data_IF_080503489847
#
_entry.id   IF_080503489847
#
_cell.length_a   1.000
_cell.length_b   1.000
_cell.length_c   1.000
_cell.angle_alpha   90.00
_cell.angle_beta   90.00
_cell.angle_gamma   90.00
#
_symmetry.space_group_name_H-M   'P 1'
#
loop_
_entity.id
_entity.type
_entity.pdbx_description
1 polymer ?
#
# COMPACT_ATOMS: atom_id res chain seq x y z
N UNK A 1 -14.02 12.18 77.64
CA UNK A 1 -13.55 11.43 76.74
C UNK A 1 -13.92 10.49 75.41
N UNK A 2 -15.22 11.18 75.75
CA UNK A 2 -16.01 10.69 74.15
C UNK A 2 -16.33 11.68 73.65
N UNK A 3 -16.11 13.07 73.37
CA UNK A 3 -16.55 14.18 72.29
C UNK A 3 -15.74 14.25 71.35
N UNK A 4 -14.71 14.00 71.15
CA UNK A 4 -13.90 14.07 70.23
C UNK A 4 -13.73 13.15 68.88
N UNK A 5 -14.12 11.65 69.34
CA UNK A 5 -13.84 10.88 68.07
C UNK A 5 -15.25 11.13 67.15
N UNK A 6 -16.07 11.74 67.45
CA UNK A 6 -16.98 12.74 66.95
C UNK A 6 -16.84 13.35 65.53
N UNK A 7 -16.06 14.22 66.22
CA UNK A 7 -15.31 15.25 65.33
C UNK A 7 -14.03 14.87 64.12
N UNK A 8 -13.56 14.31 64.42
CA UNK A 8 -12.42 13.49 63.85
C UNK A 8 -12.90 12.39 62.43
N UNK A 9 -14.51 12.07 62.85
CA UNK A 9 -15.47 10.68 62.29
C UNK A 9 -15.98 12.17 61.01
N UNK A 10 -16.17 13.54 61.47
CA UNK A 10 -16.66 14.28 60.64
C UNK A 10 -16.24 15.05 59.70
N UNK A 11 -14.68 15.21 60.14
CA UNK A 11 -13.89 15.77 58.88
C UNK A 11 -13.48 14.80 57.88
N UNK A 12 -13.81 13.97 58.15
CA UNK A 12 -13.31 12.65 57.10
C UNK A 12 -15.00 12.36 56.04
N UNK A 13 -14.63 13.11 55.03
CA UNK A 13 -15.87 13.17 54.48
C UNK A 13 -15.25 11.53 53.29
N UNK A 14 -16.22 10.97 53.56
CA UNK A 14 -16.67 9.53 53.01
C UNK A 14 -16.28 10.25 51.15
N UNK A 15 -14.95 10.06 50.47
CA UNK A 15 -14.65 9.86 49.09
C UNK A 15 -15.61 8.72 49.12
N UNK A 16 -16.77 9.33 47.93
CA UNK A 16 -17.80 8.25 47.41
C UNK A 16 -17.36 7.54 46.13
N UNK A 17 -17.98 6.59 46.00
CA UNK A 17 -17.67 5.42 44.67
C UNK A 17 -17.89 6.20 43.71
N UNK A 18 -17.92 7.37 43.50
CA UNK A 18 -18.32 7.92 41.78
C UNK A 18 -16.83 8.70 41.85
N UNK A 19 -16.23 9.18 43.00
CA UNK A 19 -15.02 10.34 43.16
C UNK A 19 -13.65 8.89 42.59
N UNK A 20 -13.48 7.48 42.95
CA UNK A 20 -12.95 6.80 42.71
C UNK A 20 -12.60 6.21 40.73
N UNK A 21 -14.18 6.72 40.78
CA UNK A 21 -13.94 6.50 39.04
C UNK A 21 -13.35 7.62 38.14
N UNK A 22 -12.92 8.63 39.01
CA UNK A 22 -12.20 9.82 38.02
C UNK A 22 -10.77 9.72 38.07
N UNK A 23 -10.45 8.89 39.02
CA UNK A 23 -8.97 8.59 39.50
C UNK A 23 -7.83 7.45 38.52
N UNK A 24 -9.33 6.97 37.63
CA UNK A 24 -8.75 6.24 36.70
C UNK A 24 -7.67 6.51 35.42
N UNK A 25 -8.44 7.92 35.18
CA UNK A 25 -7.82 8.67 33.72
C UNK A 25 -6.90 9.69 33.91
N UNK A 26 -5.92 9.62 34.95
CA UNK A 26 -4.79 11.06 35.26
C UNK A 26 -3.76 10.24 36.68
N UNK A 27 -3.11 9.34 36.42
CA UNK A 27 -2.61 8.74 37.61
C UNK A 27 -1.15 9.20 38.21
N UNK A 28 -0.01 9.94 37.75
CA UNK A 28 0.64 9.97 38.22
C UNK A 28 0.88 11.43 39.30
N UNK A 29 -0.20 12.69 38.87
CA UNK A 29 -0.27 13.68 39.39
C UNK A 29 -1.19 13.74 40.81
N UNK A 30 -2.04 12.82 40.82
CA UNK A 30 -2.63 12.36 41.75
C UNK A 30 -2.56 11.73 43.18
N UNK A 31 -1.06 11.18 42.89
CA UNK A 31 -0.61 10.32 43.84
C UNK A 31 0.23 10.90 44.67
N UNK A 32 1.05 12.13 43.97
CA UNK A 32 2.06 12.98 44.67
C UNK A 32 1.20 13.97 45.69
N UNK A 33 -0.01 14.31 45.12
CA UNK A 33 -0.87 15.06 46.13
C UNK A 33 -1.46 13.82 47.41
N UNK A 34 -1.72 12.63 47.09
CA UNK A 34 -2.45 11.76 48.33
C UNK A 34 -0.94 11.58 49.53
N UNK A 35 0.52 11.20 48.81
CA UNK A 35 1.88 11.35 49.12
C UNK A 35 1.61 12.11 50.10
N UNK A 36 1.43 14.01 49.45
CA UNK A 36 1.76 14.61 50.54
C UNK A 36 0.98 14.90 51.55
N UNK A 37 -0.33 14.83 51.32
CA UNK A 37 -1.33 15.13 52.50
C UNK A 37 -1.10 13.83 53.72
N UNK A 38 -0.56 12.67 53.07
CA UNK A 38 -0.35 11.44 53.87
C UNK A 38 1.07 12.31 55.04
N UNK A 39 2.09 13.10 54.31
CA UNK A 39 3.57 13.17 54.85
C UNK A 39 3.00 14.17 55.93
N UNK A 40 2.33 15.46 55.55
CA UNK A 40 1.26 15.89 56.63
C UNK A 40 0.61 15.80 57.93
N UNK A 41 0.28 14.46 57.48
CA UNK A 41 -0.93 13.73 58.83
C UNK A 41 0.12 13.00 59.53
N UNK A 42 1.35 12.75 58.99
CA UNK A 42 2.16 11.99 60.11
C UNK A 42 2.89 12.83 61.10
N UNK A 43 3.22 14.24 60.83
CA UNK A 43 4.03 15.11 60.88
C UNK A 43 3.00 15.65 61.84
N UNK A 44 1.88 16.22 61.62
CA UNK A 44 0.64 16.66 62.77
C UNK A 44 0.54 15.66 63.94
N UNK A 45 0.65 14.15 63.96
CA UNK A 45 0.40 12.82 64.60
C UNK A 45 2.07 13.00 65.26
N UNK A 46 3.15 13.37 64.75
CA UNK A 46 4.17 13.48 65.96
C UNK A 46 4.19 14.47 67.09
N UNK A 47 3.60 15.94 66.26
CA UNK A 47 4.01 17.12 67.00
C UNK A 47 2.75 16.89 67.93
N UNK A 48 1.45 16.36 68.10
CA UNK A 48 0.61 16.03 68.67
C UNK A 48 1.11 14.92 70.15
N UNK A 49 1.97 14.14 69.87
CA UNK A 49 2.76 13.05 70.84
C UNK A 49 3.71 13.92 71.67
N UNK A 50 4.28 14.67 71.31
CA UNK A 50 5.32 15.80 71.57
C UNK A 50 4.65 16.57 72.75
N UNK A 51 3.23 17.32 72.13
CA UNK A 51 2.79 18.24 73.19
C UNK A 51 2.04 17.24 74.26
N UNK A 52 1.85 16.12 74.30
CA UNK A 52 1.33 15.21 74.51
C UNK A 52 2.21 15.30 75.72
N UNK A 53 3.44 14.51 75.67
CA UNK A 53 4.41 13.85 76.86
C UNK A 53 4.97 15.61 77.45
N UNK A 54 5.36 16.68 76.93
CA UNK A 54 5.34 17.79 77.58
C UNK A 54 4.05 17.88 78.68
N UNK A 55 3.29 18.03 78.20
CA UNK A 55 2.11 17.81 78.97
C UNK A 55 2.39 17.39 79.94
N UNK A 56 2.22 15.86 80.08
CA UNK A 56 2.57 14.98 81.22
C UNK A 56 3.69 15.00 82.04
N UNK A 57 4.98 15.58 81.36
CA UNK A 57 6.09 16.26 81.79
C UNK A 57 5.79 17.00 82.83
N UNK A 58 5.09 18.32 82.30
CA UNK A 58 4.99 19.47 83.26
C UNK A 58 4.12 18.98 84.38
N UNK A 59 2.98 17.99 84.20
CA UNK A 59 2.27 17.65 85.14
C UNK A 59 2.85 16.27 86.29
N UNK A 60 3.56 15.99 85.71
CA UNK A 60 4.78 15.34 86.76
C UNK A 60 5.73 16.08 87.91
N UNK A 61 6.55 17.21 86.62
CA UNK A 61 7.29 17.96 87.78
C UNK A 61 6.45 19.24 88.54
N UNK A 62 4.84 19.27 88.65
CA UNK A 62 3.75 20.05 89.33
C UNK A 62 3.71 19.45 90.20
N UNK A 63 3.48 17.54 90.14
CA UNK A 63 3.62 16.65 91.50
C UNK A 63 4.60 16.98 92.30
N UNK A 64 6.15 16.64 91.93
CA UNK A 64 7.09 16.57 92.27
C UNK A 64 7.41 17.89 93.63
N UNK A 65 6.98 19.34 93.13
CA UNK A 65 7.17 20.49 93.31
C UNK A 65 6.47 20.75 94.34
N UNK A 66 4.91 20.89 94.46
CA UNK A 66 4.01 20.50 95.35
C UNK A 66 4.33 19.63 96.59
N UNK A 67 5.11 18.30 96.66
CA UNK A 67 5.06 17.58 97.24
C UNK A 67 6.73 18.00 98.09
N UNK A 68 7.61 18.33 97.70
CA UNK A 68 8.48 18.94 97.69
C UNK A 68 8.35 20.41 98.74
N UNK A 69 7.34 21.10 98.65
CA UNK A 69 6.99 22.04 98.49
C UNK A 69 6.28 21.52 100.40
N UNK A 70 5.19 20.72 100.33
CA UNK A 70 4.51 20.07 101.68
C UNK A 70 5.56 19.80 102.64
N UNK A 71 6.61 18.93 101.81
CA UNK A 71 7.72 18.00 102.64
C UNK A 71 8.35 19.22 103.79
N UNK A 72 8.99 19.78 102.63
CA UNK A 72 9.68 21.01 103.39
C UNK A 72 8.79 21.72 104.88
N UNK A 73 7.59 22.21 104.22
CA UNK A 73 6.64 22.41 105.34
C UNK A 73 6.61 21.57 106.45
N UNK A 74 6.03 20.23 106.18
CA UNK A 74 6.10 19.87 107.41
C UNK A 74 7.40 19.25 107.92
N UNK A 75 8.86 19.15 107.72
CA UNK A 75 9.74 19.32 108.45
C UNK A 75 9.59 20.35 109.10
N UNK A 76 9.78 21.82 108.71
CA UNK A 76 9.63 23.28 109.22
C UNK A 76 8.88 22.98 110.11
N UNK A 77 7.82 22.43 110.53
CA UNK A 77 6.52 22.28 111.45
C UNK A 77 6.94 21.26 112.49
N UNK A 78 7.71 19.96 111.71
CA UNK A 78 8.14 19.45 113.25
C UNK A 78 9.40 19.74 113.45
N UNK A 79 10.38 20.61 113.13
CA UNK A 79 11.75 21.37 113.72
C UNK A 79 10.96 22.22 115.08
N UNK A 80 10.11 23.28 114.70
CA UNK A 80 9.52 23.81 115.53
C UNK A 80 8.44 23.35 116.77
N UNK A 81 7.41 22.84 116.52
CA UNK A 81 6.51 22.40 117.31
C UNK A 81 7.00 21.19 118.37
N UNK A 82 7.62 20.22 117.29
CA UNK A 82 7.68 18.98 118.41
C UNK A 82 6.75 17.48 117.38
N UNK A 83 6.77 16.17 118.12
CA UNK A 83 5.96 15.37 117.35
C UNK A 83 4.57 15.15 117.12
N UNK A 84 3.88 17.09 117.22
CA UNK A 84 2.45 16.81 116.68
C UNK A 84 2.30 18.41 116.35
N UNK A 85 2.29 18.37 115.22
CA UNK A 85 2.06 20.35 114.62
C UNK A 85 0.80 20.78 114.80
N UNK A 86 0.32 21.74 115.35
CA UNK A 86 -0.99 22.50 114.79
C UNK A 86 -1.48 22.40 113.58
N UNK A 87 -2.58 22.25 113.41
CA UNK A 87 -2.81 22.83 112.23
C UNK A 87 -3.18 23.91 111.93
N UNK A 88 -3.05 24.15 110.47
CA UNK A 88 -2.00 25.68 109.25
C UNK A 88 -2.77 26.59 109.50
N UNK A 89 -3.90 27.12 110.26
CA UNK A 89 -5.03 28.51 110.30
C UNK A 89 -4.80 28.83 111.08
N UNK A 90 -3.51 28.85 111.69
CA UNK A 90 -3.44 30.34 112.94
C UNK A 90 -2.11 30.72 112.89
N UNK A 91 -1.29 31.26 111.71
CA UNK A 91 -0.37 31.95 111.09
C UNK A 91 -0.06 32.45 110.08
N UNK A 92 -0.08 34.23 110.25
CA UNK A 92 -0.62 35.19 110.25
C UNK A 92 0.70 35.77 109.55
N UNK A 93 1.63 35.86 109.57
CA UNK A 93 3.24 35.70 108.55
C UNK A 93 3.14 34.64 107.48
N UNK A 94 2.52 34.01 107.09
CA UNK A 94 2.80 33.08 106.03
C UNK A 94 1.48 33.33 104.94
N UNK A 95 0.64 34.10 105.08
CA UNK A 95 -0.22 34.71 104.30
C UNK A 95 0.38 35.97 103.38
N UNK A 96 1.45 36.96 104.22
CA UNK A 96 1.93 38.05 103.17
C UNK A 96 3.18 37.88 102.40
N UNK A 97 3.50 36.37 102.68
CA UNK A 97 4.53 35.55 102.34
C UNK A 97 4.12 34.54 100.84
N UNK A 98 2.38 34.43 100.91
CA UNK A 98 1.91 33.80 99.68
C UNK A 98 1.41 35.11 98.81
N UNK A 99 1.08 35.63 99.56
CA UNK A 99 0.37 36.88 98.22
C UNK A 99 1.33 37.57 97.76
N UNK A 100 2.52 38.01 98.04
CA UNK A 100 4.05 38.24 97.52
C UNK A 100 4.03 37.38 96.12
N UNK A 101 4.26 36.23 96.89
CA UNK A 101 4.70 35.53 95.55
C UNK A 101 3.76 35.00 94.47
N UNK A 102 2.85 35.04 94.56
CA UNK A 102 1.74 35.04 94.03
C UNK A 102 1.49 36.59 93.26
N UNK A 103 1.53 37.77 93.41
CA UNK A 103 1.92 38.31 92.26
C UNK A 103 3.59 38.43 91.91
N UNK A 104 4.02 37.72 92.43
CA UNK A 104 5.42 37.62 91.25
C UNK A 104 5.27 36.28 90.03
N UNK A 105 4.54 35.35 90.88
CA UNK A 105 3.85 34.58 89.67
C UNK A 105 3.09 35.03 88.72
N UNK A 106 1.86 35.92 89.19
CA UNK A 106 1.32 36.67 87.94
C UNK A 106 1.88 37.33 87.22
N UNK A 107 3.08 38.00 87.82
CA UNK A 107 3.83 38.62 86.83
C UNK A 107 4.86 38.05 85.87
N UNK A 108 5.10 37.05 86.25
CA UNK A 108 5.79 36.34 85.55
C UNK A 108 5.40 35.21 84.62
N UNK A 109 3.64 35.22 84.10
CA UNK A 109 3.17 34.92 83.99
C UNK A 109 2.66 35.99 82.57
N UNK A 110 2.37 36.79 82.95
CA UNK A 110 2.01 38.32 81.79
C UNK A 110 3.29 37.94 81.28
N UNK A 111 4.31 38.32 81.73
CA UNK A 111 5.55 38.25 80.71
C UNK A 111 6.30 37.47 80.03
N UNK A 112 5.65 35.87 80.48
CA UNK A 112 6.05 34.83 79.49
C UNK A 112 4.69 34.89 78.25
N UNK A 113 3.64 35.10 79.12
CA UNK A 113 2.03 35.20 78.16
C UNK A 113 2.89 36.02 76.75
N UNK A 114 3.36 37.40 77.02
CA UNK A 114 4.23 38.44 76.37
C UNK A 114 5.02 38.10 75.37
N UNK A 115 6.02 37.29 76.09
CA UNK A 115 7.01 37.10 75.00
C UNK A 115 6.70 35.80 73.87
N UNK A 116 5.71 35.13 74.44
CA UNK A 116 4.67 33.77 73.47
C UNK A 116 4.25 34.69 72.81
N UNK A 117 3.05 35.77 73.05
CA UNK A 117 2.52 36.40 71.83
C UNK A 117 3.26 37.38 70.92
N UNK A 118 4.88 37.67 71.37
CA UNK A 118 5.68 38.34 70.25
C UNK A 118 6.69 37.23 69.20
N UNK A 119 6.77 35.58 70.05
CA UNK A 119 7.02 34.76 69.35
C UNK A 119 6.21 34.35 68.15
N UNK A 120 4.53 34.42 68.62
CA UNK A 120 3.47 34.14 67.63
C UNK A 120 3.29 34.75 66.49
N UNK A 121 3.69 36.14 66.85
CA UNK A 121 3.19 37.16 65.79
C UNK A 121 4.68 37.16 64.75
N UNK A 122 6.22 37.04 65.40
CA UNK A 122 7.00 36.56 64.46
C UNK A 122 6.45 35.53 63.54
N UNK A 123 6.05 33.95 64.01
CA UNK A 123 6.44 32.80 63.46
C UNK A 123 5.43 33.00 62.80
N UNK A 124 3.88 33.89 62.66
CA UNK A 124 2.31 33.75 61.58
C UNK A 124 3.54 35.01 60.51
N UNK A 125 4.22 35.55 60.87
CA UNK A 125 4.62 36.49 59.81
C UNK A 125 5.39 35.78 58.96
N UNK A 126 6.49 34.72 59.48
CA UNK A 126 7.51 33.90 58.65
C UNK A 126 6.66 33.07 57.73
N UNK A 127 5.40 32.38 58.42
CA UNK A 127 4.51 31.46 57.88
C UNK A 127 4.02 32.11 56.50
N UNK A 128 3.66 33.41 56.47
CA UNK A 128 2.77 34.09 56.13
C UNK A 128 3.84 34.87 54.36
N UNK A 129 5.19 34.64 55.02
CA UNK A 129 5.64 34.82 54.21
C UNK A 129 6.00 33.64 53.01
N UNK A 130 6.63 32.96 53.87
CA UNK A 130 6.38 31.31 53.00
C UNK A 130 5.69 31.05 52.24
N UNK A 131 4.08 30.85 52.55
CA UNK A 131 2.70 31.20 51.49
C UNK A 131 2.88 31.58 50.44
N UNK A 132 3.02 33.07 50.67
CA UNK A 132 3.36 33.60 49.71
C UNK A 132 4.51 33.64 48.58
N UNK A 133 5.60 33.00 49.13
CA UNK A 133 6.60 32.49 47.67
C UNK A 133 6.02 31.44 47.32
N UNK A 134 5.53 30.39 48.08
CA UNK A 134 4.66 29.36 47.85
C UNK A 134 3.92 29.51 46.41
N UNK A 135 3.30 30.26 46.93
CA UNK A 135 1.60 30.48 45.53
C UNK A 135 2.46 31.73 44.49
N UNK A 136 3.25 32.23 44.81
CA UNK A 136 4.17 32.53 43.64
C UNK A 136 4.60 31.65 42.81
N UNK A 137 5.19 30.54 43.55
CA UNK A 137 6.45 29.54 42.55
C UNK A 137 4.88 28.81 42.11
N UNK A 138 3.66 28.44 42.78
CA UNK A 138 2.73 27.52 42.09
C UNK A 138 2.45 28.09 40.89
N UNK A 139 1.87 29.77 41.23
CA UNK A 139 1.85 30.33 39.83
C UNK A 139 2.79 30.01 38.44
N UNK A 140 4.20 30.52 38.89
CA UNK A 140 4.58 30.58 37.62
C UNK A 140 4.87 28.80 37.21
N UNK A 141 4.74 27.76 37.82
CA UNK A 141 4.83 26.37 37.74
C UNK A 141 3.39 26.32 36.62
N UNK A 142 2.23 26.61 37.19
CA UNK A 142 0.99 26.57 36.30
C UNK A 142 1.12 27.47 34.95
N UNK A 143 1.99 28.53 34.73
CA UNK A 143 1.99 29.19 33.81
C UNK A 143 3.04 28.53 32.83
N UNK A 144 4.21 27.79 33.17
CA UNK A 144 4.85 27.04 32.83
C UNK A 144 4.38 25.68 32.20
N UNK A 145 3.62 25.07 32.80
CA UNK A 145 2.91 23.71 32.36
C UNK A 145 1.72 24.31 30.83
N UNK A 146 1.18 25.16 30.98
CA UNK A 146 0.20 26.03 30.02
C UNK A 146 0.92 26.37 28.79
N UNK A 147 2.28 26.73 28.88
CA UNK A 147 3.49 26.75 28.24
C UNK A 147 3.58 25.99 27.18
N UNK A 148 3.86 25.25 27.78
CA UNK A 148 4.77 23.25 27.81
C UNK A 148 3.75 22.56 26.78
N UNK A 149 2.47 22.58 27.32
CA UNK A 149 1.28 22.11 26.80
C UNK A 149 0.22 22.43 25.13
N UNK A 150 0.96 23.81 25.33
CA UNK A 150 0.61 24.46 24.08
C UNK A 150 1.95 24.29 22.94
N UNK A 151 3.35 24.12 23.64
CA UNK A 151 4.34 23.76 22.77
C UNK A 151 4.08 22.44 22.61
N UNK A 152 3.71 21.69 23.33
CA UNK A 152 3.53 19.99 22.81
C UNK A 152 2.37 19.93 21.68
N UNK A 153 1.10 20.73 21.56
CA UNK A 153 0.37 20.47 20.91
C UNK A 153 0.65 21.08 19.51
N UNK A 154 1.75 22.16 19.41
CA UNK A 154 1.72 22.53 18.16
C UNK A 154 2.77 21.31 17.37
N UNK A 155 3.85 20.99 18.30
CA UNK A 155 5.00 19.62 17.91
C UNK A 155 3.92 18.48 17.29
N UNK A 156 3.08 18.22 18.13
CA UNK A 156 1.78 17.30 17.40
C UNK A 156 1.42 17.60 16.18
N UNK A 157 0.81 18.80 15.57
CA UNK A 157 0.48 19.30 14.88
C UNK A 157 1.32 19.08 13.59
N UNK A 158 2.51 19.63 13.92
CA UNK A 158 3.55 19.86 12.91
C UNK A 158 4.25 18.05 12.73
N UNK A 159 3.84 16.97 13.24
CA UNK A 159 4.21 16.17 13.10
C UNK A 159 3.57 15.35 12.17
N UNK A 160 1.83 15.43 12.25
CA UNK A 160 0.94 15.06 11.42
C UNK A 160 1.05 15.85 10.09
N UNK A 161 1.33 16.91 9.93
CA UNK A 161 1.68 17.56 8.44
C UNK A 161 2.71 16.90 8.02
N UNK A 162 3.69 16.91 8.64
CA UNK A 162 4.94 16.08 8.21
C UNK A 162 4.57 14.90 7.47
N UNK A 163 3.90 14.17 8.03
CA UNK A 163 3.24 12.65 7.94
C UNK A 163 2.39 12.29 6.52
N UNK A 164 1.44 13.72 6.81
CA UNK A 164 0.83 14.05 5.37
C UNK A 164 2.13 14.01 4.04
N UNK A 165 2.86 14.82 4.39
CA UNK A 165 3.25 15.54 3.07
C UNK A 165 4.51 13.89 2.72
N UNK A 166 4.29 13.54 3.47
CA UNK A 166 5.55 12.00 3.13
C UNK A 166 4.75 11.29 2.48
N UNK A 167 3.60 11.23 2.72
CA UNK A 167 2.44 9.89 2.43
C UNK A 167 2.22 10.29 1.00
N UNK A 168 1.90 11.52 1.00
CA UNK A 168 1.49 12.42 -0.82
C UNK A 168 3.20 12.18 -1.17
N UNK A 169 3.97 12.07 -0.90
CA UNK A 169 5.26 11.93 -1.88
C UNK A 169 5.40 10.53 -2.16
N UNK A 170 5.32 9.46 -0.98
CA UNK A 170 5.11 7.92 -1.53
C UNK A 170 4.35 7.66 -2.65
N UNK A 171 2.63 8.27 -2.93
CA UNK A 171 2.00 7.98 -3.76
C UNK A 171 2.47 8.68 -5.10
N UNK A 172 3.01 10.21 -4.92
CA UNK A 172 3.71 10.30 -6.37
C UNK A 172 4.82 9.33 -6.61
N UNK A 173 5.92 8.62 -5.92
CA UNK A 173 6.49 7.93 -6.40
C UNK A 173 6.20 6.94 -6.86
N UNK A 174 5.21 6.03 -6.39
CA UNK A 174 4.53 4.88 -7.12
C UNK A 174 3.53 5.27 -8.50
N UNK A 175 3.30 6.44 -8.60
CA UNK A 175 2.41 6.67 -10.03
C UNK A 175 3.93 6.58 -11.11
N UNK A 176 5.01 7.30 -10.36
CA UNK A 176 6.42 7.47 -11.08
C UNK A 176 6.74 6.29 -11.82
N UNK A 177 6.76 5.48 -10.82
CA UNK A 177 6.76 4.28 -10.78
C UNK A 177 6.65 3.41 -12.21
N UNK A 178 5.08 3.67 -11.94
CA UNK A 178 4.00 3.15 -13.20
C UNK A 178 4.30 3.60 -14.29
N UNK A 179 4.43 5.25 -14.45
CA UNK A 179 4.78 5.50 -15.53
C UNK A 179 6.16 4.96 -16.44
N UNK A 180 6.79 4.55 -15.35
CA UNK A 180 8.18 4.02 -16.21
C UNK A 180 8.12 3.13 -16.46
N UNK A 181 7.15 2.04 -15.83
CA UNK A 181 6.88 1.11 -16.36
C UNK A 181 6.00 0.87 -17.52
N UNK A 182 5.26 1.85 -17.77
CA UNK A 182 4.36 1.72 -18.78
C UNK A 182 5.63 2.40 -19.98
N UNK A 183 6.25 3.36 -19.95
CA UNK A 183 7.39 3.72 -21.13
C UNK A 183 7.99 2.83 -21.50
N UNK A 184 8.45 1.54 -20.68
CA UNK A 184 9.30 0.99 -20.94
C UNK A 184 9.01 -0.55 -22.10
N UNK A 185 7.65 -0.31 -21.78
CA UNK A 185 7.19 -1.48 -22.64
C UNK A 185 6.31 -0.80 -23.73
N UNK A 186 6.58 0.35 -24.18
CA UNK A 186 6.17 0.89 -25.34
C UNK A 186 7.72 1.24 -26.01
N UNK A 187 8.49 1.53 -25.44
CA UNK A 187 9.86 1.25 -25.79
C UNK A 187 10.08 -0.31 -26.71
N UNK A 188 9.99 -1.07 -26.23
CA UNK A 188 10.08 -2.48 -26.98
C UNK A 188 8.91 -2.56 -28.33
N UNK A 189 8.30 -2.08 -27.92
CA UNK A 189 7.23 -2.53 -28.87
C UNK A 189 7.62 -1.36 -29.92
N UNK A 190 7.82 -0.27 -29.73
CA UNK A 190 8.54 0.59 -31.05
C UNK A 190 9.88 -0.32 -31.45
N UNK A 191 10.38 -0.93 -30.97
CA UNK A 191 11.76 -1.66 -31.19
C UNK A 191 11.53 -3.03 -32.26
N UNK A 192 10.21 -3.54 -31.99
CA UNK A 192 9.39 -4.80 -32.76
C UNK A 192 9.20 -3.96 -33.90
N UNK A 193 8.72 -2.74 -33.70
CA UNK A 193 7.92 -2.37 -35.23
C UNK A 193 9.21 -1.62 -36.09
N UNK A 194 9.95 -0.98 -35.93
CA UNK A 194 11.15 -0.93 -36.40
C UNK A 194 12.24 -1.96 -36.94
N UNK A 195 11.84 -3.10 -36.38
CA UNK A 195 12.82 -4.60 -37.05
C UNK A 195 11.87 -5.09 -37.92
N UNK A 196 10.37 -5.07 -37.68
CA UNK A 196 9.47 -5.43 -38.84
C UNK A 196 9.58 -4.56 -40.22
N UNK A 197 9.80 -3.12 -39.97
CA UNK A 197 9.83 -2.54 -40.95
C UNK A 197 10.89 -2.27 -41.87
N UNK A 198 12.39 -3.11 -41.21
CA UNK A 198 13.42 -3.43 -41.62
C UNK A 198 13.72 -4.17 -42.31
N UNK A 199 13.05 -5.63 -41.70
CA UNK A 199 12.62 -6.83 -42.93
C UNK A 199 11.41 -6.88 -43.53
N UNK A 200 10.30 -6.08 -43.36
CA UNK A 200 9.74 -5.43 -44.97
C UNK A 200 10.39 -5.02 -46.21
N UNK A 201 11.38 -3.92 -45.69
CA UNK A 201 11.78 -3.32 -46.60
C UNK A 201 13.26 -4.56 -47.27
N UNK A 202 13.73 -4.98 -46.73
CA UNK A 202 14.71 -6.58 -47.13
C UNK A 202 14.19 -6.96 -48.14
N UNK A 203 12.53 -7.76 -47.85
CA UNK A 203 12.16 -8.67 -48.01
C UNK A 203 11.66 -8.50 -49.72
N UNK A 204 10.94 -7.11 -50.09
CA UNK A 204 10.90 -6.74 -50.92
C UNK A 204 11.80 -5.84 -52.14
N UNK A 205 12.86 -5.84 -51.45
CA UNK A 205 14.50 -5.60 -52.78
C UNK A 205 14.64 -7.64 -52.81
N UNK A 206 14.83 -8.19 -52.23
CA UNK A 206 14.69 -9.71 -52.38
C UNK A 206 13.90 -10.19 -53.79
N UNK A 207 12.15 -9.56 -53.61
CA UNK A 207 11.13 -10.28 -54.19
C UNK A 207 11.64 -9.60 -55.28
N UNK A 208 11.70 -8.46 -55.44
CA UNK A 208 12.23 -7.98 -57.14
C UNK A 208 13.26 -8.33 -57.57
N UNK A 209 14.71 -8.71 -57.03
CA UNK A 209 15.78 -9.39 -57.70
C UNK A 209 15.47 -10.62 -58.02
N UNK A 210 14.76 -11.46 -57.15
CA UNK A 210 13.46 -12.89 -57.72
C UNK A 210 13.14 -13.07 -58.99
N UNK A 211 12.21 -11.38 -58.80
CA UNK A 211 11.49 -11.87 -59.92
C UNK A 211 12.38 -11.23 -61.53
N UNK A 212 13.20 -10.18 -61.38
CA UNK A 212 14.06 -10.20 -62.27
C UNK A 212 15.36 -11.14 -62.90
N UNK A 213 15.85 -12.04 -62.07
CA UNK A 213 16.83 -13.00 -62.18
C UNK A 213 15.76 -14.12 -63.09
N UNK A 214 14.22 -14.96 -62.20
CA UNK A 214 13.36 -15.50 -63.42
C UNK A 214 12.87 -14.77 -64.55
N UNK A 215 12.98 -13.71 -64.95
CA UNK A 215 12.44 -12.77 -66.43
C UNK A 215 14.06 -12.88 -67.37
N UNK A 216 14.94 -13.31 -66.81
CA UNK A 216 16.39 -13.40 -67.47
C UNK A 216 16.29 -14.93 -67.61
N UNK A 217 16.14 -15.76 -66.43
CA UNK A 217 16.03 -17.06 -67.24
C UNK A 217 15.50 -17.35 -68.48
N UNK A 218 14.08 -17.01 -68.33
CA UNK A 218 12.98 -17.36 -69.05
C UNK A 218 13.48 -16.50 -70.69
N UNK A 219 13.92 -15.21 -70.29
CA UNK A 219 14.41 -14.87 -72.17
C UNK A 219 15.84 -15.72 -72.73
N UNK A 220 16.83 -15.96 -71.73
CA UNK A 220 17.63 -17.19 -72.15
C UNK A 220 17.37 -18.60 -72.35
N UNK A 221 16.02 -18.96 -71.86
CA UNK A 221 15.92 -19.81 -72.40
C UNK A 221 14.79 -20.17 -73.62
N UNK A 222 13.99 -19.19 -74.22
CA UNK A 222 13.50 -18.76 -75.21
C UNK A 222 14.65 -18.66 -76.20
N UNK A 223 15.92 -17.74 -75.97
CA UNK A 223 16.30 -17.63 -76.68
C UNK A 223 17.57 -18.80 -76.94
N UNK A 224 17.68 -20.01 -76.56
CA UNK A 224 18.12 -20.93 -76.45
C UNK A 224 17.61 -22.27 -77.07
N UNK A 225 16.27 -21.97 -76.82
CA UNK A 225 14.91 -22.89 -78.05
C UNK A 225 15.10 -22.50 -79.23
N UNK A 226 15.28 -20.82 -79.40
CA UNK A 226 15.21 -20.77 -80.92
C UNK A 226 16.58 -21.16 -81.62
N UNK A 227 17.96 -21.04 -81.10
CA UNK A 227 19.40 -21.60 -81.14
C UNK A 227 18.75 -23.22 -81.74
N UNK A 228 18.64 -23.65 -80.66
CA UNK A 228 18.60 -24.94 -80.72
C UNK A 228 17.34 -25.13 -82.29
N UNK A 229 16.56 -24.89 -82.01
CA UNK A 229 15.46 -25.09 -83.34
C UNK A 229 16.11 -24.69 -84.53
N UNK A 230 16.85 -23.52 -84.77
CA UNK A 230 17.21 -23.33 -85.86
C UNK A 230 18.07 -24.07 -86.52
N UNK A 231 18.92 -24.99 -85.89
CA UNK A 231 20.44 -25.72 -86.00
C UNK A 231 19.60 -27.05 -86.21
N UNK A 232 18.37 -27.20 -85.75
CA UNK A 232 18.07 -28.68 -85.92
C UNK A 232 17.29 -28.63 -87.04
N UNK A 233 16.27 -27.63 -87.36
CA UNK A 233 15.80 -27.37 -88.88
C UNK A 233 16.46 -26.83 -90.11
N UNK A 234 17.94 -26.38 -89.67
CA UNK A 234 18.94 -26.36 -90.50
C UNK A 234 19.66 -27.57 -91.71
N UNK A 235 19.34 -28.42 -92.37
CA UNK A 235 19.32 -29.33 -93.07
C UNK A 235 18.36 -29.91 -93.02
N UNK A 236 17.38 -30.12 -92.16
CA UNK A 236 16.29 -31.00 -92.54
C UNK A 236 14.98 -30.64 -91.96
N UNK A 237 14.17 -29.99 -93.38
CA UNK A 237 12.97 -29.49 -92.95
C UNK A 237 11.55 -30.00 -92.40
N UNK A 238 11.69 -31.32 -92.14
CA UNK A 238 10.95 -32.44 -91.78
C UNK A 238 11.06 -32.64 -90.26
N UNK A 239 12.00 -31.87 -89.76
CA UNK A 239 12.01 -31.65 -88.08
C UNK A 239 11.71 -30.37 -87.83
N UNK A 240 10.13 -30.64 -86.79
CA UNK A 240 9.78 -30.16 -86.14
C UNK A 240 9.80 -28.74 -85.45
N UNK A 241 9.38 -27.48 -85.90
CA UNK A 241 9.74 -26.27 -85.11
C UNK A 241 9.32 -26.27 -83.40
N UNK A 242 10.34 -26.48 -82.76
CA UNK A 242 11.08 -26.41 -81.62
C UNK A 242 10.32 -25.51 -80.82
N UNK A 243 10.19 -24.40 -81.16
CA UNK A 243 9.76 -23.20 -81.12
C UNK A 243 8.20 -22.84 -80.82
N UNK A 244 7.03 -23.80 -81.42
CA UNK A 244 6.15 -24.21 -81.47
C UNK A 244 5.56 -24.10 -79.65
N UNK A 245 4.69 -23.74 -79.52
CA UNK A 245 4.29 -23.88 -78.12
C UNK A 245 2.67 -24.93 -78.37
N UNK A 246 2.54 -25.27 -79.40
CA UNK A 246 1.63 -26.03 -79.53
C UNK A 246 2.05 -27.34 -80.43
N UNK A 247 3.49 -27.46 -80.33
CA UNK A 247 3.59 -29.37 -80.86
C UNK A 247 3.00 -30.01 -79.62
N UNK A 248 2.95 -31.52 -80.73
CA UNK A 248 2.18 -32.48 -79.56
C UNK A 248 3.00 -32.93 -78.78
N UNK A 249 4.28 -33.17 -78.95
CA UNK A 249 5.56 -33.42 -77.33
C UNK A 249 5.26 -32.21 -76.59
N UNK A 250 5.07 -30.54 -76.86
CA UNK A 250 5.06 -29.80 -75.79
C UNK A 250 3.80 -30.21 -75.50
N UNK A 251 2.48 -29.90 -75.82
CA UNK A 251 1.49 -30.71 -74.94
C UNK A 251 1.54 -32.03 -74.20
N UNK A 252 2.24 -32.67 -74.44
CA UNK A 252 2.67 -34.10 -73.75
C UNK A 252 3.24 -33.59 -72.67
N UNK A 253 4.06 -32.72 -72.18
CA UNK A 253 4.43 -32.38 -71.58
C UNK A 253 3.93 -31.18 -70.39
N UNK A 254 3.05 -30.42 -71.20
CA UNK A 254 2.45 -29.42 -70.39
C UNK A 254 1.12 -30.30 -69.94
N UNK A 255 0.86 -31.27 -70.56
CA UNK A 255 -0.38 -32.69 -69.73
C UNK A 255 0.00 -32.74 -68.37
N UNK A 256 1.31 -33.38 -69.03
CA UNK A 256 2.44 -33.89 -67.18
C UNK A 256 2.58 -32.83 -66.43
N UNK A 257 2.71 -31.79 -66.31
CA UNK A 257 2.52 -30.88 -65.73
C UNK A 257 1.53 -30.08 -64.69
N UNK A 258 0.26 -30.49 -65.99
CA UNK A 258 -0.80 -30.12 -65.29
C UNK A 258 -1.18 -31.17 -63.99
N UNK A 259 -0.74 -32.55 -64.50
CA UNK A 259 -1.30 -33.80 -63.90
C UNK A 259 -0.47 -33.43 -62.43
N UNK A 260 1.06 -33.54 -62.72
CA UNK A 260 1.83 -33.38 -61.55
C UNK A 260 1.99 -31.62 -60.56
N UNK A 261 1.70 -30.61 -60.98
CA UNK A 261 1.60 -29.56 -60.38
C UNK A 261 0.63 -28.79 -59.92
N UNK A 262 -0.29 -28.84 -60.96
CA UNK A 262 -1.78 -28.17 -60.70
C UNK A 262 -2.59 -28.56 -60.21
N UNK A 263 -2.74 -30.46 -60.49
CA UNK A 263 -3.56 -30.86 -59.64
C UNK A 263 -3.36 -31.29 -58.28
N UNK A 264 -2.14 -31.71 -58.23
CA UNK A 264 -1.55 -31.81 -56.92
C UNK A 264 -1.63 -30.65 -55.97
N UNK A 265 -1.81 -28.87 -56.57
CA UNK A 265 -2.09 -27.60 -56.11
C UNK A 265 -3.39 -27.67 -56.12
N UNK A 266 -3.98 -28.29 -56.47
CA UNK A 266 -5.17 -28.34 -56.37
C UNK A 266 -6.27 -28.77 -55.05
N UNK A 267 -5.91 -29.61 -55.24
CA UNK A 267 -6.04 -31.13 -53.93
C UNK A 267 -5.55 -30.49 -52.76
N UNK A 268 -4.19 -29.97 -52.63
CA UNK A 268 -3.56 -29.81 -51.30
C UNK A 268 -4.63 -28.29 -50.66
N UNK A 269 -4.96 -27.21 -51.65
CA UNK A 269 -5.59 -26.06 -51.25
C UNK A 269 -7.04 -26.46 -50.81
N UNK A 270 -7.66 -27.41 -51.70
CA UNK A 270 -9.16 -27.60 -51.03
C UNK A 270 -9.14 -28.51 -50.01
N UNK A 271 -8.16 -29.41 -49.77
CA UNK A 271 -8.10 -29.75 -48.68
C UNK A 271 -7.91 -29.23 -47.39
N UNK A 272 -6.63 -28.53 -47.25
CA UNK A 272 -6.23 -27.99 -46.49
C UNK A 272 -6.33 -26.38 -46.40
N UNK A 273 -7.02 -25.81 -47.24
CA UNK A 273 -7.81 -24.46 -46.63
C UNK A 273 -9.38 -24.39 -46.73
N UNK A 274 -9.84 -25.78 -47.80
CA UNK A 274 -11.61 -25.33 -47.32
C UNK A 274 -11.72 -26.57 -46.57
N UNK A 275 -10.80 -27.49 -46.27
CA UNK A 275 -11.41 -28.54 -45.67
C UNK A 275 -12.57 -29.17 -46.19
N UNK A 276 -12.50 -29.86 -47.45
CA UNK A 276 -13.05 -30.63 -48.05
C UNK A 276 -12.67 -31.88 -47.84
N UNK A 277 -13.76 -32.95 -47.79
CA UNK A 277 -13.48 -34.35 -47.97
C UNK A 277 -12.90 -34.98 -49.08
N UNK A 278 -12.12 -36.02 -49.41
CA UNK A 278 -11.04 -35.80 -50.67
C UNK A 278 -12.11 -36.58 -51.46
N UNK A 279 -12.96 -37.12 -51.45
CA UNK A 279 -14.58 -37.53 -52.64
C UNK A 279 -14.56 -36.55 -52.97
N UNK A 280 -15.39 -35.36 -52.42
CA UNK A 280 -15.80 -33.86 -52.99
C UNK A 280 -14.54 -33.70 -53.68
N UNK A 281 -13.58 -33.38 -53.60
CA UNK A 281 -12.13 -32.62 -54.55
C UNK A 281 -12.29 -33.03 -55.70
N UNK A 282 -12.45 -35.13 -55.47
CA UNK A 282 -12.21 -36.10 -56.82
C UNK A 282 -12.98 -34.81 -57.64
N UNK A 283 -14.56 -35.90 -56.70
CA UNK A 283 -15.72 -35.09 -58.02
C UNK A 283 -15.66 -33.33 -58.74
N UNK A 284 -15.23 -32.78 -57.76
CA UNK A 284 -15.26 -31.17 -58.46
C UNK A 284 -14.44 -31.37 -59.56
N UNK A 285 -12.73 -31.71 -59.24
CA UNK A 285 -11.94 -31.88 -59.95
C UNK A 285 -12.23 -32.05 -61.71
N UNK A 286 -12.85 -33.60 -61.28
CA UNK A 286 -13.26 -34.07 -62.39
C UNK A 286 -14.96 -33.39 -63.35
N UNK A 287 -15.03 -32.34 -62.58
CA UNK A 287 -16.55 -31.83 -63.19
C UNK A 287 -15.82 -31.14 -64.75
N UNK A 288 -14.73 -30.22 -63.69
CA UNK A 288 -13.88 -29.31 -64.19
C UNK A 288 -13.01 -29.56 -65.08
N UNK A 289 -12.25 -31.14 -64.93
CA UNK A 289 -12.15 -31.15 -66.53
C UNK A 289 -12.94 -31.93 -67.82
N UNK A 290 -14.31 -32.87 -66.85
CA UNK A 290 -15.24 -32.81 -68.08
C UNK A 290 -15.30 -31.52 -69.10
N UNK A 291 -15.81 -30.38 -68.06
CA UNK A 291 -15.81 -29.00 -68.77
C UNK A 291 -14.95 -28.40 -69.91
N UNK A 292 -13.71 -28.72 -69.44
CA UNK A 292 -12.87 -28.06 -70.32
C UNK A 292 -12.48 -29.08 -71.63
N UNK A 293 -12.97 -30.41 -71.17
CA UNK A 293 -12.66 -31.77 -72.71
C UNK A 293 -14.05 -31.05 -73.43
N UNK A 294 -15.12 -31.12 -73.49
CA UNK A 294 -16.14 -30.39 -73.55
C UNK A 294 -15.97 -29.21 -74.36
N UNK A 295 -15.77 -28.42 -73.94
CA UNK A 295 -15.26 -27.24 -74.45
C UNK A 295 -14.10 -27.30 -75.88
N UNK A 296 -13.03 -28.19 -75.24
CA UNK A 296 -12.15 -28.04 -76.27
C UNK A 296 -12.93 -29.28 -77.66
N UNK A 297 -13.42 -30.10 -77.52
CA UNK A 297 -14.38 -30.66 -78.31
C UNK A 297 -14.98 -29.98 -79.28
N UNK A 298 -15.95 -28.91 -79.07
CA UNK A 298 -16.35 -27.52 -79.08
C UNK A 298 -15.86 -26.98 -80.33
N UNK A 299 -14.57 -26.26 -79.49
CA UNK A 299 -13.54 -25.53 -80.22
C UNK A 299 -12.93 -26.40 -81.55
N UNK A 300 -12.52 -27.45 -81.33
CA UNK A 300 -11.90 -28.22 -82.54
C UNK A 300 -13.08 -28.67 -83.41
N UNK A 301 -14.19 -28.72 -83.45
CA UNK A 301 -14.88 -28.81 -84.44
C UNK A 301 -15.50 -27.71 -85.40
N UNK A 302 -15.63 -26.43 -83.94
CA UNK A 302 -15.73 -25.16 -85.17
C UNK A 302 -14.36 -24.73 -86.10
N UNK A 303 -13.22 -25.01 -85.48
CA UNK A 303 -11.84 -24.92 -86.03
C UNK A 303 -11.96 -25.75 -87.46
N UNK A 304 -12.42 -27.00 -87.85
CA UNK A 304 -12.56 -27.90 -88.61
C UNK A 304 -13.97 -27.03 -89.48
N UNK A 305 -14.92 -26.97 -89.08
CA UNK A 305 -15.64 -26.08 -89.50
C UNK A 305 -15.62 -24.88 -90.18
N UNK A 306 -14.85 -23.83 -89.70
CA UNK A 306 -13.84 -22.90 -90.03
C UNK A 306 -12.86 -22.92 -91.31
N UNK A 307 -12.30 -24.03 -91.23
CA UNK A 307 -10.73 -24.14 -92.27
C UNK A 307 -12.10 -24.91 -93.79
N UNK A 308 -12.74 -25.64 -92.84
CA UNK A 308 -13.85 -26.36 -94.75
C UNK A 308 -14.17 -25.36 -95.36
N UNK A 309 -14.84 -24.50 -94.39
CA UNK A 309 -15.17 -23.14 -94.78
C UNK A 309 -14.55 -22.22 -95.82
N UNK A 310 -13.42 -22.03 -95.40
CA UNK A 310 -12.38 -21.45 -96.05
C UNK A 310 -12.02 -21.72 -97.57
N UNK A 311 -11.38 -23.29 -97.25
CA UNK A 311 -11.36 -23.81 -98.09
C UNK A 311 -11.94 -24.34 -99.38
N UNK A 312 -13.37 -25.16 -98.84
CA UNK A 312 -14.75 -24.66 -100.17
C UNK A 312 -14.76 -23.11 -100.53
N UNK A 313 -14.65 -22.49 -100.36
CA UNK A 313 -15.09 -20.74 -100.69
C UNK A 313 -13.74 -20.74 -101.74
N UNK A 314 -12.22 -21.00 -101.06
CA UNK A 314 -11.18 -20.77 -102.19
C UNK A 314 -11.77 -21.68 -103.37
N UNK A 315 -11.94 -22.93 -103.41
CA UNK A 315 -12.30 -23.94 -104.11
C UNK A 315 -13.64 -23.89 -105.07
N UNK A 316 -14.86 -22.63 -104.55
CA UNK A 316 -16.12 -22.14 -105.50
C UNK A 316 -15.12 -21.15 -106.67
N UNK A 317 -14.23 -20.81 -106.41
CA UNK A 317 -13.53 -20.16 -107.30
C UNK A 317 -12.67 -20.84 -108.45
N UNK A 318 -12.61 -22.46 -108.22
CA UNK A 318 -11.78 -23.14 -109.12
C UNK A 318 -12.85 -24.41 -109.06
N UNK A 319 -13.69 -24.78 -110.02
CA UNK A 319 -14.26 -25.10 -111.27
C UNK A 319 -14.17 -26.94 -110.87
N UNK A 320 -15.39 -27.48 -110.57
CA UNK A 320 -15.97 -29.14 -110.61
C UNK A 320 -16.00 -30.28 -109.16
N UNK A 321 -17.46 -30.41 -109.35
CA UNK A 321 -17.86 -31.53 -109.09
C UNK A 321 -17.59 -32.80 -107.54
N UNK A 322 -18.85 -32.35 -107.22
CA UNK A 322 -19.39 -33.45 -106.09
C UNK A 322 -18.40 -35.19 -105.82
N UNK A 323 -18.66 -34.72 -104.34
CA UNK A 323 -18.34 -36.07 -103.74
C UNK A 323 -18.24 -35.66 -101.99
N UNK A 324 -19.72 -36.40 -101.83
CA UNK A 324 -20.27 -36.24 -100.48
C UNK A 324 -19.22 -37.32 -99.31
N UNK A 325 -18.56 -36.88 -98.19
CA UNK A 325 -18.06 -37.62 -97.47
C UNK A 325 -18.80 -37.34 -96.13
N UNK A 326 -19.68 -38.76 -96.21
CA UNK A 326 -20.63 -38.85 -95.10
C UNK A 326 -19.65 -39.25 -93.62
N UNK A 327 -19.32 -38.46 -92.58
CA UNK A 327 -18.79 -39.41 -91.73
C UNK A 327 -19.80 -40.01 -90.96
N UNK A 328 -19.81 -41.34 -90.73
CA UNK A 328 -20.45 -42.09 -89.43
C UNK A 328 -20.12 -41.67 -88.15
N UNK A 329 -20.72 -40.92 -87.16
CA UNK A 329 -20.38 -41.04 -86.03
C UNK A 329 -20.73 -42.48 -85.80
N UNK A 330 -19.89 -43.42 -85.43
CA UNK A 330 -19.80 -43.99 -84.21
C UNK A 330 -20.40 -43.69 -82.70
N UNK A 331 -21.35 -43.79 -82.35
CA UNK A 331 -21.97 -44.35 -80.65
C UNK A 331 -20.87 -45.04 -79.91
N UNK A 332 -20.31 -44.42 -79.11
CA UNK A 332 -19.62 -45.51 -78.22
C UNK A 332 -20.68 -45.02 -76.81
N UNK A 333 -21.95 -45.58 -76.96
CA UNK A 333 -22.46 -45.72 -75.62
C UNK A 333 -21.61 -46.66 -74.97
N UNK A 334 -21.68 -46.70 -73.45
CA UNK A 334 -20.68 -47.60 -72.75
C UNK A 334 -19.00 -47.18 -72.37
N UNK A 335 -18.70 -46.85 -71.68
CA UNK A 335 -17.85 -47.31 -70.40
C UNK A 335 -18.53 -46.68 -69.24
N UNK A 336 -19.40 -47.52 -68.63
CA UNK A 336 -19.29 -47.43 -67.12
C UNK A 336 -18.02 -47.55 -66.39
N UNK A 337 -17.48 -46.58 -65.67
CA UNK A 337 -16.69 -46.70 -64.32
C UNK A 337 -17.21 -46.23 -63.42
#
# INVERSE_FOLDING_TARGET
MFSLDKKIHDVTGYITWNEIKEIETNPPLQLEILLNQLKLLKAARYYYQEIQFAQSKVLEAFRDDECILLLHQYQCAIEKYGKNPPRCEEAPELNIFQEKKKDDIVAQQDLAQKQLEEHLKKEVYLKTNEAQILSETVHLMSENAKCLKAKCERISMESVSLNFQRLSGLTNYKEIEKMCFEHEQCLVAVFRILNLVSWKKDNASLMKALQASKKENDDLLQRLSQVAGAKLVAGNSSIADLGDKYRPTRIAELYSELYDNEWTEAVDTLLNGNRWPEDMIIRHLFIILQGCYKACCQLASQQIQDLVQKLYFDLSSADVSTTKVTYSHTNTENVKY
#
